data_IF_219943246532
#
_entry.id   IF_219943246532
#
_cell.length_a   1.000
_cell.length_b   1.000
_cell.length_c   1.000
_cell.angle_alpha   90.00
_cell.angle_beta   90.00
_cell.angle_gamma   90.00
#
_symmetry.space_group_name_H-M   'P 1'
#
loop_
_entity.id
_entity.type
_entity.pdbx_description
1 polymer ?
#
# COMPACT_ATOMS: atom_id res chain seq x y z
N UNK A 1 14.61 29.73 -41.13
CA UNK A 1 15.98 29.61 -40.55
C UNK A 1 16.56 30.19 -39.00
N UNK A 2 15.71 29.54 -38.39
CA UNK A 2 16.11 30.71 -36.50
C UNK A 2 15.91 29.34 -35.67
N UNK A 3 15.49 27.85 -36.04
CA UNK A 3 15.36 26.51 -35.76
C UNK A 3 16.50 25.47 -35.80
N UNK A 4 17.36 25.72 -37.04
CA UNK A 4 18.67 24.97 -37.21
C UNK A 4 19.37 25.33 -36.84
N UNK A 5 19.88 26.47 -35.67
CA UNK A 5 21.10 27.18 -34.62
C UNK A 5 20.99 26.62 -33.27
N UNK A 6 19.64 26.14 -32.76
CA UNK A 6 19.51 26.03 -31.40
C UNK A 6 19.77 24.08 -30.86
N UNK A 7 20.39 22.92 -31.95
CA UNK A 7 20.41 21.85 -32.19
C UNK A 7 21.79 21.72 -32.31
N UNK A 8 22.70 22.39 -32.80
CA UNK A 8 23.79 22.50 -32.67
C UNK A 8 24.74 22.72 -31.49
N UNK A 9 23.88 23.48 -30.28
CA UNK A 9 24.73 23.58 -29.02
C UNK A 9 24.88 22.60 -28.40
N UNK A 10 23.72 21.63 -28.56
CA UNK A 10 23.39 20.27 -27.57
C UNK A 10 24.32 19.24 -27.92
N UNK A 11 24.59 18.93 -28.62
CA UNK A 11 25.83 17.86 -29.17
C UNK A 11 26.95 18.13 -28.95
N UNK A 12 27.19 19.11 -28.85
CA UNK A 12 28.93 19.83 -28.68
C UNK A 12 28.67 19.82 -26.89
N UNK A 13 28.46 20.16 -26.17
CA UNK A 13 28.55 20.03 -24.49
C UNK A 13 28.38 18.54 -23.61
N UNK A 14 28.26 17.05 -25.13
CA UNK A 14 28.03 15.79 -25.00
C UNK A 14 29.80 15.34 -25.29
N UNK A 15 30.33 16.13 -25.87
CA UNK A 15 31.34 15.38 -26.89
C UNK A 15 33.04 16.11 -25.93
N UNK A 16 32.76 16.57 -24.87
CA UNK A 16 33.78 17.49 -24.03
C UNK A 16 34.04 16.87 -22.81
N UNK A 17 33.20 15.80 -22.59
CA UNK A 17 33.52 14.55 -21.23
C UNK A 17 33.86 13.79 -21.18
N UNK A 18 34.68 12.91 -22.58
CA UNK A 18 35.76 12.06 -22.54
C UNK A 18 36.94 12.42 -22.39
N UNK A 19 37.43 13.50 -22.37
CA UNK A 19 38.92 13.38 -22.29
C UNK A 19 39.50 13.98 -21.39
N UNK A 20 39.05 13.66 -19.61
CA UNK A 20 40.57 14.05 -18.67
C UNK A 20 40.22 12.70 -17.59
N UNK A 21 41.10 11.49 -18.30
CA UNK A 21 41.63 10.48 -17.25
C UNK A 21 43.00 10.10 -17.98
N UNK A 22 43.47 10.75 -17.02
CA UNK A 22 45.04 10.39 -17.04
C UNK A 22 45.57 10.41 -15.61
N UNK A 23 46.01 9.85 -14.64
CA UNK A 23 46.97 10.04 -13.75
C UNK A 23 46.15 10.49 -12.62
N UNK A 24 45.25 9.88 -11.50
CA UNK A 24 45.04 10.36 -10.48
C UNK A 24 45.47 9.20 -9.73
N UNK A 25 46.16 8.76 -8.32
CA UNK A 25 46.90 8.07 -7.87
C UNK A 25 45.53 7.64 -7.11
N UNK A 26 45.28 6.69 -6.60
CA UNK A 26 44.11 6.20 -5.86
C UNK A 26 44.19 6.49 -4.05
N UNK A 27 43.08 7.55 -4.08
CA UNK A 27 43.03 8.15 -2.84
C UNK A 27 42.90 6.75 -2.00
N UNK A 28 43.50 6.89 -0.63
CA UNK A 28 43.04 5.80 0.29
C UNK A 28 41.73 5.51 0.71
N UNK A 29 41.02 6.91 0.36
CA UNK A 29 39.55 7.19 0.94
C UNK A 29 38.60 6.63 -0.17
N UNK A 30 38.92 5.90 -1.68
CA UNK A 30 38.10 5.74 -2.29
C UNK A 30 37.18 4.78 -2.35
N UNK A 31 35.92 4.72 -2.03
CA UNK A 31 34.48 3.63 -1.48
C UNK A 31 34.54 2.72 -3.17
N UNK A 32 34.40 3.48 -4.11
CA UNK A 32 33.32 2.94 -5.09
C UNK A 32 34.37 3.49 -6.41
N UNK A 33 34.30 3.15 -7.55
CA UNK A 33 35.18 3.15 -9.27
C UNK A 33 34.17 3.77 -9.53
N UNK A 34 34.17 5.27 -9.34
CA UNK A 34 33.53 6.51 -10.24
C UNK A 34 32.98 5.72 -11.32
N UNK A 35 32.03 5.75 -11.55
CA UNK A 35 30.77 5.80 -12.63
C UNK A 35 29.32 5.95 -12.76
N UNK A 36 29.00 5.30 -13.70
CA UNK A 36 27.60 5.23 -13.96
C UNK A 36 27.09 3.36 -14.20
N UNK A 37 26.07 2.88 -13.35
CA UNK A 37 26.43 1.26 -13.37
C UNK A 37 24.54 1.18 -13.56
N UNK A 38 24.29 0.15 -14.06
CA UNK A 38 22.76 -0.20 -14.35
C UNK A 38 22.49 -1.98 -14.11
N UNK A 39 21.31 -1.97 -13.45
CA UNK A 39 20.86 -3.42 -13.04
C UNK A 39 19.46 -3.21 -13.15
N UNK A 40 19.08 -4.53 -13.48
CA UNK A 40 17.82 -5.18 -13.87
C UNK A 40 16.87 -5.39 -12.22
N UNK A 41 16.12 -4.94 -11.66
CA UNK A 41 15.40 -6.38 -10.55
C UNK A 41 13.81 -6.46 -10.87
N UNK A 42 13.10 -7.18 -9.90
CA UNK A 42 11.95 -7.70 -10.22
C UNK A 42 10.98 -7.00 -9.01
N UNK A 43 10.23 -6.61 -8.96
CA UNK A 43 9.10 -5.92 -7.85
C UNK A 43 7.56 -6.68 -8.43
N UNK A 44 6.73 -5.68 -8.83
CA UNK A 44 5.83 -6.28 -9.55
C UNK A 44 5.64 -6.60 -10.73
N UNK A 45 7.02 -5.66 -11.75
CA UNK A 45 7.16 -5.52 -12.92
C UNK A 45 8.46 -5.79 -12.85
N UNK A 46 9.52 -5.63 -13.80
CA UNK A 46 10.44 -5.73 -14.44
C UNK A 46 10.91 -4.05 -14.10
N UNK A 47 11.87 -3.67 -13.69
CA UNK A 47 12.12 -2.59 -13.51
C UNK A 47 13.66 -2.47 -14.38
N UNK A 48 14.50 -1.07 -14.49
CA UNK A 48 16.02 -0.81 -14.38
C UNK A 48 16.24 0.30 -13.06
N UNK A 49 17.02 -0.09 -13.09
CA UNK A 49 17.99 0.58 -11.73
C UNK A 49 18.90 1.00 -12.41
N UNK A 50 19.16 2.45 -12.46
CA UNK A 50 20.80 2.98 -12.40
C UNK A 50 21.25 3.86 -11.42
N UNK A 51 22.71 3.68 -11.14
CA UNK A 51 23.38 4.67 -9.92
C UNK A 51 24.44 4.66 -10.34
N UNK A 52 24.68 6.56 -10.28
CA UNK A 52 25.87 7.09 -10.71
C UNK A 52 26.47 7.02 -9.37
N UNK A 53 27.75 7.00 -9.26
CA UNK A 53 28.59 6.84 -8.38
C UNK A 53 29.82 7.61 -8.12
N UNK A 54 30.38 8.75 -7.84
CA UNK A 54 31.99 9.51 -7.43
C UNK A 54 32.70 8.35 -6.90
N UNK A 55 34.15 8.82 -6.40
CA UNK A 55 34.78 7.59 -5.50
C UNK A 55 34.60 7.63 -4.35
N UNK A 56 33.79 8.50 -3.38
CA UNK A 56 32.91 8.47 -2.32
C UNK A 56 32.28 8.26 -1.94
N UNK A 57 30.83 8.79 -3.09
CA UNK A 57 28.95 8.69 -2.79
C UNK A 57 28.45 8.34 -3.70
N UNK A 58 27.43 8.06 -3.35
CA UNK A 58 26.28 8.05 -4.36
C UNK A 58 25.83 9.09 -4.83
N UNK A 59 25.84 9.40 -5.99
CA UNK A 59 25.36 10.64 -6.65
C UNK A 59 24.12 10.78 -7.48
N UNK A 60 23.14 10.03 -7.50
CA UNK A 60 22.57 9.55 -8.38
C UNK A 60 21.33 8.26 -8.37
N UNK A 61 20.44 8.32 -8.54
CA UNK A 61 19.76 7.00 -8.66
C UNK A 61 18.66 7.24 -9.48
N UNK A 62 18.24 6.50 -10.23
CA UNK A 62 17.13 6.69 -11.84
C UNK A 62 16.69 5.14 -11.76
N UNK A 63 15.37 5.22 -11.50
CA UNK A 63 14.62 4.14 -11.59
C UNK A 63 13.42 4.20 -12.95
N UNK A 64 13.90 3.29 -14.08
CA UNK A 64 12.86 3.11 -15.05
C UNK A 64 12.15 1.89 -14.73
N UNK A 65 10.47 2.28 -14.20
CA UNK A 65 9.64 1.24 -13.92
C UNK A 65 8.11 0.69 -14.74
N UNK A 66 7.08 -0.01 -14.18
CA UNK A 66 6.09 -0.37 -14.13
C UNK A 66 4.75 -0.47 -12.91
N UNK A 67 5.68 -0.23 -11.98
CA UNK A 67 5.43 -0.43 -11.07
C UNK A 67 3.84 0.25 -10.41
N UNK A 68 3.12 -0.11 -9.96
CA UNK A 68 1.52 0.24 -9.51
C UNK A 68 1.64 1.75 -9.26
N UNK A 69 0.42 2.44 -9.77
CA UNK A 69 0.50 3.95 -8.87
C UNK A 69 0.02 3.40 -7.54
N UNK A 70 -0.24 4.40 -7.03
CA UNK A 70 0.30 4.73 -5.42
C UNK A 70 0.24 2.75 -4.34
N UNK A 71 0.85 2.39 -5.00
CA UNK A 71 1.27 0.96 -4.37
C UNK A 71 3.18 1.17 -4.38
N UNK A 72 3.57 1.06 -5.62
CA UNK A 72 4.73 0.94 -5.32
C UNK A 72 5.39 2.14 -5.93
N UNK A 73 4.60 2.92 -6.63
CA UNK A 73 5.44 4.46 -6.84
C UNK A 73 5.69 5.30 -5.47
N UNK A 74 5.63 5.43 -4.29
CA UNK A 74 5.94 5.91 -3.50
C UNK A 74 7.37 5.50 -2.67
N UNK A 75 7.73 4.20 -2.90
CA UNK A 75 9.21 3.60 -2.66
C UNK A 75 9.63 4.06 -3.73
N UNK A 76 9.58 4.01 -5.47
CA UNK A 76 10.22 4.60 -6.26
C UNK A 76 10.48 5.99 -5.91
N UNK A 77 9.73 7.19 -5.50
CA UNK A 77 10.08 8.49 -5.32
C UNK A 77 11.04 8.34 -4.11
N UNK A 78 10.60 7.85 -3.07
CA UNK A 78 10.94 8.24 -1.73
C UNK A 78 12.55 7.13 -1.69
N UNK A 79 12.73 5.94 -2.09
CA UNK A 79 14.09 5.42 -1.52
C UNK A 79 15.07 5.88 -2.81
N UNK A 80 15.46 6.27 -3.68
CA UNK A 80 16.90 7.25 -4.25
C UNK A 80 16.74 8.28 -3.11
N UNK A 81 16.45 9.03 -2.55
CA UNK A 81 16.44 10.38 -1.75
C UNK A 81 16.85 9.65 -0.43
N UNK A 82 16.76 9.21 -0.07
CA UNK A 82 17.10 8.66 1.00
C UNK A 82 18.15 7.57 1.22
N UNK A 83 18.28 6.66 0.43
CA UNK A 83 19.52 6.11 0.15
C UNK A 83 20.66 7.18 -0.23
N UNK A 84 20.76 8.52 -0.87
CA UNK A 84 21.77 9.18 -1.41
C UNK A 84 21.99 10.06 0.03
N UNK A 85 20.69 10.31 1.11
CA UNK A 85 21.12 11.21 2.11
C UNK A 85 22.13 10.48 3.26
N UNK A 86 21.71 9.06 3.29
CA UNK A 86 22.32 8.24 4.64
C UNK A 86 23.60 7.15 3.74
N UNK A 87 23.89 7.30 2.57
CA UNK A 87 24.66 6.46 1.79
C UNK A 87 25.01 5.20 2.15
N UNK A 88 23.48 4.78 2.01
CA UNK A 88 23.33 3.34 2.87
C UNK A 88 22.04 2.63 2.35
N UNK A 89 22.01 1.29 2.55
CA UNK A 89 21.05 0.46 1.98
C UNK A 89 20.32 -0.28 3.21
N UNK A 90 20.34 0.65 4.52
CA UNK A 90 19.45 -0.14 5.40
C UNK A 90 18.26 0.20 5.89
N UNK A 91 17.61 0.36 4.31
CA UNK A 91 16.07 0.94 4.77
C UNK A 91 15.21 -0.47 4.77
N UNK A 92 13.95 -0.09 5.56
CA UNK A 92 13.09 -1.18 6.22
C UNK A 92 12.41 -1.06 4.78
N UNK A 93 11.54 -2.31 4.39
CA UNK A 93 10.62 -2.38 3.36
C UNK A 93 9.04 -1.71 3.48
N UNK A 94 8.59 -0.78 2.74
CA UNK A 94 7.04 -0.18 2.96
C UNK A 94 6.06 -1.21 2.73
N UNK A 95 5.43 -1.25 3.83
CA UNK A 95 4.59 -2.45 4.12
C UNK A 95 3.22 -2.14 3.02
N UNK A 96 2.94 -3.28 2.56
CA UNK A 96 1.73 -2.87 0.57
C UNK A 96 2.68 -2.73 -0.07
N UNK A 97 4.09 -2.69 -0.27
CA UNK A 97 4.72 -2.64 -1.57
C UNK A 97 6.57 -3.15 -1.07
N UNK A 98 6.24 -4.37 -0.44
CA UNK A 98 7.73 -5.19 0.48
C UNK A 98 8.19 -5.54 -1.38
N UNK A 99 7.42 -6.05 -2.04
CA UNK A 99 8.33 -6.66 -3.80
C UNK A 99 9.20 -5.70 -4.29
N UNK A 100 8.54 -4.12 -4.53
CA UNK A 100 8.87 -2.91 -5.00
C UNK A 100 10.33 -2.98 -4.30
N UNK A 101 9.94 -2.61 -2.55
CA UNK A 101 10.91 -1.97 -1.77
C UNK A 101 12.03 -2.90 -1.86
N UNK A 102 11.88 -4.23 -2.11
CA UNK A 102 12.97 -5.42 -2.17
C UNK A 102 13.76 -5.00 -3.31
N UNK A 103 12.94 -5.32 -4.97
CA UNK A 103 13.74 -4.56 -5.82
C UNK A 103 14.64 -3.38 -5.92
N UNK A 104 14.09 -2.64 -5.68
CA UNK A 104 14.89 -1.20 -5.52
C UNK A 104 16.37 -1.54 -4.76
N UNK A 105 15.94 -1.90 -3.86
CA UNK A 105 17.11 -2.23 -2.49
C UNK A 105 18.52 -3.37 -3.48
N UNK A 106 17.36 -4.57 -4.41
CA UNK A 106 18.51 -5.11 -4.59
C UNK A 106 18.80 -4.82 -6.38
N UNK A 107 18.07 -4.14 -6.72
CA UNK A 107 18.70 -3.76 -8.02
C UNK A 107 19.84 -2.48 -7.47
N UNK A 108 19.61 -1.35 -6.72
CA UNK A 108 20.94 -0.47 -6.57
C UNK A 108 21.80 -1.39 -5.51
N UNK A 109 21.72 -2.09 -4.99
CA UNK A 109 22.85 -2.92 -4.63
C UNK A 109 23.50 -3.26 -5.30
N UNK A 110 23.08 -4.52 -6.64
CA UNK A 110 23.63 -5.22 -7.84
C UNK A 110 24.72 -3.87 -8.09
N UNK A 111 23.59 -2.34 -8.71
CA UNK A 111 24.81 -1.04 -9.34
C UNK A 111 26.42 -0.88 -8.31
N UNK A 112 25.75 -1.26 -7.24
CA UNK A 112 27.51 -0.91 -6.04
C UNK A 112 28.13 -1.53 -6.29
N UNK A 113 27.67 -3.10 -5.83
CA UNK A 113 28.58 -4.39 -6.32
C UNK A 113 29.51 -4.28 -7.90
N UNK A 114 28.71 -3.86 -8.49
CA UNK A 114 29.79 -3.53 -9.99
C UNK A 114 30.62 -1.97 -10.03
N UNK A 115 29.85 -0.99 -9.09
CA UNK A 115 30.76 -0.34 -8.49
C UNK A 115 31.99 -0.69 -7.50
N UNK A 116 32.07 -1.85 -7.49
CA UNK A 116 33.34 -2.60 -5.99
C UNK A 116 33.07 -2.10 -5.09
N UNK A 117 31.92 -1.63 -4.23
CA UNK A 117 31.79 -1.67 -3.21
C UNK A 117 31.22 -3.37 -1.86
N UNK A 118 31.21 -3.26 -0.56
CA UNK A 118 31.07 -3.88 -0.12
C UNK A 118 29.42 -3.59 0.23
N UNK A 119 28.27 -4.06 -0.52
CA UNK A 119 26.75 -3.66 -0.13
C UNK A 119 26.74 -4.61 0.97
N UNK A 120 27.56 -5.19 1.92
CA UNK A 120 27.18 -5.62 3.26
C UNK A 120 27.24 -4.62 4.10
N UNK A 121 28.24 -3.95 4.32
CA UNK A 121 28.27 -2.64 5.13
C UNK A 121 27.25 -1.54 4.76
N UNK A 122 26.93 -1.23 3.50
CA UNK A 122 26.30 -0.32 3.26
C UNK A 122 24.36 -0.71 3.72
N UNK A 123 24.09 -2.07 3.92
CA UNK A 123 22.79 -2.48 4.11
C UNK A 123 22.90 -2.47 5.86
N UNK A 124 24.02 -2.13 6.93
CA UNK A 124 23.89 -1.97 7.99
C UNK A 124 23.68 -0.07 7.93
N UNK A 125 24.04 0.21 7.24
CA UNK A 125 23.73 2.14 7.39
C UNK A 125 22.47 2.47 7.22
N UNK A 126 21.65 2.65 8.44
CA UNK A 126 20.16 2.97 8.85
C UNK A 126 19.83 4.29 8.45
N UNK A 127 18.87 5.34 8.47
CA UNK A 127 18.72 6.49 8.82
C UNK A 127 18.62 6.54 10.19
N UNK A 128 18.82 7.69 10.75
CA UNK A 128 19.04 8.26 11.81
C UNK A 128 17.33 7.46 12.64
N UNK A 129 17.10 7.12 14.03
CA UNK A 129 16.86 7.02 14.12
C UNK A 129 15.62 8.60 14.43
N UNK A 130 14.75 8.68 14.23
CA UNK A 130 13.79 9.97 14.66
C UNK A 130 13.92 10.09 15.92
N UNK A 131 13.94 11.25 16.59
CA UNK A 131 13.81 12.03 17.76
C UNK A 131 11.98 11.20 18.27
N UNK A 132 11.93 10.79 19.41
CA UNK A 132 10.76 10.23 20.31
C UNK A 132 9.45 11.62 20.19
N UNK A 133 8.63 11.29 19.58
CA UNK A 133 7.77 12.52 19.65
C UNK A 133 7.20 12.50 20.66
N UNK A 134 6.47 13.76 21.41
CA UNK A 134 5.70 14.00 22.80
C UNK A 134 4.41 12.77 22.21
N UNK A 135 4.07 12.17 23.79
CA UNK A 135 2.89 11.32 24.04
C UNK A 135 1.66 12.15 23.94
N UNK A 136 0.48 11.69 23.24
CA UNK A 136 -0.68 12.36 22.54
C UNK A 136 -2.19 12.15 23.33
N UNK A 137 -2.79 12.55 23.83
CA UNK A 137 -3.93 12.01 24.38
C UNK A 137 -4.98 13.33 23.47
N UNK A 138 -5.98 12.13 22.93
CA UNK A 138 -7.08 12.43 22.07
C UNK A 138 -8.41 12.25 22.30
N UNK A 139 -9.56 12.56 22.14
CA UNK A 139 -11.01 12.54 22.37
C UNK A 139 -11.56 12.66 21.00
N UNK A 140 -12.49 11.50 20.79
CA UNK A 140 -13.45 11.29 19.34
C UNK A 140 -14.14 10.66 19.29
N UNK A 141 -15.22 10.63 18.33
CA UNK A 141 -16.66 10.15 18.55
C UNK A 141 -16.40 8.47 18.44
N UNK A 142 -15.53 8.41 17.11
CA UNK A 142 -15.50 7.14 16.84
C UNK A 142 -14.21 6.41 16.62
N UNK A 143 -13.38 5.73 17.20
CA UNK A 143 -12.25 5.33 16.81
C UNK A 143 -12.31 4.04 15.54
N UNK A 144 -11.11 4.07 15.00
CA UNK A 144 -11.45 2.79 13.91
C UNK A 144 -10.09 2.47 13.62
N UNK A 145 -9.92 0.97 13.94
CA UNK A 145 -8.30 0.41 14.05
C UNK A 145 -8.29 -0.06 12.83
N UNK A 146 -7.40 0.18 11.61
CA UNK A 146 -7.43 -0.51 10.63
C UNK A 146 -7.94 0.69 9.39
N UNK A 147 -6.83 0.95 8.48
CA UNK A 147 -6.98 1.85 7.21
C UNK A 147 -7.32 1.10 5.85
N UNK A 148 -7.89 -0.54 5.86
CA UNK A 148 -8.31 -1.35 5.13
C UNK A 148 -9.87 -1.02 4.43
N UNK A 149 -9.98 -1.76 3.74
CA UNK A 149 -11.33 -1.45 3.01
C UNK A 149 -12.41 -0.89 3.90
N UNK A 150 -12.52 -2.42 5.05
CA UNK A 150 -13.81 -2.75 6.19
C UNK A 150 -13.51 -0.74 6.79
N UNK A 151 -12.78 -0.89 7.18
CA UNK A 151 -12.53 0.69 8.37
C UNK A 151 -12.03 1.51 7.93
N UNK A 152 -12.36 2.50 6.36
CA UNK A 152 -12.13 3.20 5.53
C UNK A 152 -13.88 3.18 5.63
N UNK A 153 -14.44 2.24 5.22
CA UNK A 153 -15.91 2.01 4.71
C UNK A 153 -16.79 2.74 6.36
N UNK A 154 -16.17 1.93 6.77
CA UNK A 154 -16.92 2.37 8.31
C UNK A 154 -16.61 3.89 8.84
N UNK A 155 -15.04 4.07 8.73
CA UNK A 155 -14.81 5.89 9.06
C UNK A 155 -15.89 6.73 8.45
N UNK A 156 -15.72 6.57 6.88
CA UNK A 156 -17.08 7.87 5.97
C UNK A 156 -18.23 7.13 6.46
N UNK A 157 -18.82 6.61 6.82
CA UNK A 157 -19.86 6.00 7.26
C UNK A 157 -20.66 6.83 8.56
N UNK A 158 -19.46 6.81 9.49
CA UNK A 158 -19.82 7.24 10.50
C UNK A 158 -19.52 9.22 10.55
N UNK A 159 -18.73 9.22 9.86
CA UNK A 159 -18.36 10.72 9.42
C UNK A 159 -19.72 11.58 8.69
N UNK A 160 -20.36 10.58 7.76
CA UNK A 160 -21.34 11.16 6.84
C UNK A 160 -22.71 11.29 8.16
N UNK A 161 -22.49 10.31 9.21
CA UNK A 161 -23.32 10.93 10.18
C UNK A 161 -23.15 11.33 11.17
N UNK A 162 -22.48 12.81 10.60
CA UNK A 162 -21.99 13.73 11.41
C UNK A 162 -20.81 13.45 12.74
N UNK A 163 -20.09 12.06 12.84
CA UNK A 163 -19.05 11.94 14.14
C UNK A 163 -17.83 12.03 13.71
N UNK A 164 -17.06 12.60 14.90
CA UNK A 164 -15.24 13.12 14.92
C UNK A 164 -15.16 11.35 14.77
N UNK A 165 -14.48 11.06 13.39
CA UNK A 165 -13.75 9.86 13.10
C UNK A 165 -12.18 10.12 13.78
N UNK A 166 -11.10 9.13 14.17
CA UNK A 166 -9.95 8.92 13.92
C UNK A 166 -9.64 7.65 13.71
N UNK A 167 -9.13 7.25 12.34
CA UNK A 167 -8.29 5.89 12.20
C UNK A 167 -6.96 5.58 12.53
N UNK A 168 -6.50 4.83 13.31
CA UNK A 168 -5.28 4.45 13.56
C UNK A 168 -4.56 3.29 12.52
N UNK A 169 -3.88 3.82 11.73
CA UNK A 169 -3.04 2.51 10.40
C UNK A 169 -1.69 2.25 11.05
N UNK A 170 -1.54 1.02 11.19
CA UNK A 170 0.21 0.98 11.38
C UNK A 170 1.05 1.36 10.10
N UNK A 171 0.73 1.42 8.91
CA UNK A 171 1.26 1.53 7.75
C UNK A 171 1.19 3.42 7.52
N UNK A 172 2.38 3.25 6.26
CA UNK A 172 2.40 5.03 5.97
C UNK A 172 1.30 4.97 5.01
N UNK A 173 0.32 4.14 4.43
CA UNK A 173 -0.79 4.41 3.66
C UNK A 173 -2.15 3.65 4.11
N UNK A 174 -3.02 4.22 3.56
CA UNK A 174 -4.39 3.32 3.92
C UNK A 174 -4.24 2.31 2.56
N UNK A 175 -5.03 1.52 2.84
CA UNK A 175 -5.18 -0.17 2.15
C UNK A 175 -5.31 -1.36 2.56
N UNK A 176 -4.51 -1.67 3.23
CA UNK A 176 -3.98 -3.07 3.63
C UNK A 176 -4.32 -4.08 2.22
N UNK A 177 -5.24 -5.20 2.74
CA UNK A 177 -4.87 -6.22 1.98
C UNK A 177 -6.16 -5.73 0.40
N UNK A 178 -7.37 -5.00 0.49
CA UNK A 178 -8.13 -4.32 -0.52
C UNK A 178 -7.13 -4.09 -1.22
N UNK A 179 -6.39 -2.77 -1.26
CA UNK A 179 -5.49 -2.84 -2.13
C UNK A 179 -4.40 -3.72 -3.16
N UNK A 180 -4.20 -4.48 -2.95
CA UNK A 180 -3.81 -6.19 -3.35
C UNK A 180 -4.85 -6.73 -3.71
N UNK A 181 -5.51 -6.76 -3.88
CA UNK A 181 -6.85 -7.22 -4.15
C UNK A 181 -7.50 -7.31 -5.42
N UNK A 182 -8.01 -7.84 -6.37
CA UNK A 182 -7.95 -7.84 -7.56
C UNK A 182 -9.16 -6.32 -7.94
N UNK A 183 -10.32 -5.63 -6.64
CA UNK A 183 -10.56 -4.62 -6.87
C UNK A 183 -11.94 -4.71 -7.30
N UNK A 184 -12.68 -5.79 -7.98
CA UNK A 184 -13.80 -6.48 -8.15
C UNK A 184 -15.03 -6.39 -7.37
N UNK A 185 -16.06 -6.41 -7.26
CA UNK A 185 -17.30 -6.12 -6.24
C UNK A 185 -18.30 -6.98 -6.97
N UNK A 186 -18.24 -8.15 -5.84
CA UNK A 186 -19.99 -8.81 -6.55
C UNK A 186 -20.64 -8.31 -5.98
N UNK A 187 -21.68 -7.46 -7.11
CA UNK A 187 -23.49 -6.98 -6.45
C UNK A 187 -24.30 -7.60 -7.70
N UNK A 188 -25.87 -7.13 -7.56
CA UNK A 188 -26.65 -7.73 -8.05
C UNK A 188 -27.28 -6.18 -7.91
N UNK A 189 -27.91 -6.23 -9.58
CA UNK A 189 -28.57 -4.63 -9.38
C UNK A 189 -29.55 -5.94 -10.22
N UNK A 190 -30.86 -6.27 -9.24
CA UNK A 190 -31.78 -7.26 -9.70
C UNK A 190 -33.06 -5.90 -11.15
N UNK A 191 -32.87 -4.76 -10.99
CA UNK A 191 -33.75 -4.00 -11.74
C UNK A 191 -32.93 -3.76 -13.04
N UNK A 192 -31.87 -4.36 -13.63
CA UNK A 192 -30.57 -4.10 -14.47
C UNK A 192 -31.02 -4.81 -15.85
N UNK A 193 -30.83 -4.91 -17.04
CA UNK A 193 -31.16 -5.89 -18.19
C UNK A 193 -29.84 -6.69 -18.20
N UNK A 194 -28.86 -6.60 -17.39
CA UNK A 194 -27.85 -7.51 -17.21
C UNK A 194 -27.89 -8.21 -16.18
N UNK A 195 -28.40 -8.18 -15.22
CA UNK A 195 -28.72 -9.00 -14.06
C UNK A 195 -29.85 -9.91 -14.64
N UNK A 196 -30.78 -9.58 -15.40
CA UNK A 196 -31.84 -10.40 -16.16
C UNK A 196 -31.68 -11.48 -17.00
N UNK A 197 -30.38 -10.87 -17.96
CA UNK A 197 -29.80 -11.46 -18.83
C UNK A 197 -28.99 -12.80 -18.47
N UNK A 198 -28.28 -12.19 -17.38
CA UNK A 198 -27.55 -13.44 -16.58
C UNK A 198 -28.30 -14.49 -15.73
N UNK A 199 -29.51 -14.60 -16.01
CA UNK A 199 -30.33 -14.61 -14.81
C UNK A 199 -29.85 -14.91 -13.35
N UNK A 200 -28.95 -13.75 -13.08
CA UNK A 200 -29.20 -13.31 -11.46
C UNK A 200 -29.79 -12.64 -10.55
N UNK A 201 -29.87 -12.94 -9.50
CA UNK A 201 -30.52 -12.13 -8.18
C UNK A 201 -29.88 -11.97 -6.76
N UNK A 202 -30.29 -11.55 -6.08
CA UNK A 202 -29.36 -11.54 -4.60
C UNK A 202 -29.75 -13.00 -3.93
N UNK A 203 -30.82 -13.83 -4.23
CA UNK A 203 -30.69 -14.96 -3.70
C UNK A 203 -30.11 -15.89 -4.50
N UNK A 204 -29.43 -15.89 -5.78
CA UNK A 204 -28.74 -16.50 -6.33
C UNK A 204 -27.27 -16.22 -6.06
N UNK A 205 -27.39 -15.17 -5.57
CA UNK A 205 -25.80 -14.64 -4.88
C UNK A 205 -25.90 -15.40 -3.62
N UNK A 206 -26.81 -14.89 -2.60
CA UNK A 206 -26.70 -15.69 -1.37
C UNK A 206 -26.43 -17.16 -1.50
N UNK A 207 -26.98 -17.65 -2.31
CA UNK A 207 -27.22 -19.47 -2.66
C UNK A 207 -25.56 -20.30 -2.86
N UNK A 208 -25.06 -19.18 -4.13
CA UNK A 208 -23.93 -18.97 -4.37
C UNK A 208 -22.98 -19.04 -3.38
N UNK A 209 -22.99 -18.33 -2.66
CA UNK A 209 -22.10 -18.06 -1.41
C UNK A 209 -21.65 -18.98 -0.43
N UNK A 210 -22.91 -18.76 0.04
CA UNK A 210 -23.45 -20.25 1.37
C UNK A 210 -23.16 -21.50 0.63
N UNK A 211 -23.36 -22.19 -0.18
CA UNK A 211 -22.76 -23.58 -1.13
C UNK A 211 -21.14 -23.93 -1.24
N UNK A 212 -21.27 -22.48 -1.86
CA UNK A 212 -19.21 -22.18 -2.28
C UNK A 212 -18.84 -22.15 -1.16
N UNK A 213 -18.68 -21.36 -0.09
CA UNK A 213 -18.06 -21.89 1.44
C UNK A 213 -18.84 -22.61 2.12
N UNK A 214 -19.25 -24.12 1.49
CA UNK A 214 -19.42 -25.54 2.21
C UNK A 214 -20.60 -24.90 3.56
N UNK A 215 -20.70 -24.23 3.14
CA UNK A 215 -21.61 -23.82 4.43
C UNK A 215 -21.23 -23.06 5.75
N UNK A 216 -20.24 -22.84 5.93
CA UNK A 216 -18.95 -22.94 7.22
C UNK A 216 -19.72 -21.17 7.70
N UNK A 217 -19.97 -20.30 6.28
CA UNK A 217 -20.01 -19.05 6.72
C UNK A 217 -21.64 -19.05 7.65
N UNK A 218 -21.55 -17.65 8.37
CA UNK A 218 -22.60 -17.20 8.96
C UNK A 218 -23.85 -16.68 8.36
N UNK A 219 -25.16 -17.55 7.90
CA UNK A 219 -26.42 -17.24 7.22
C UNK A 219 -26.17 -15.58 6.81
N UNK A 220 -26.96 -14.85 8.41
CA UNK A 220 -27.17 -13.69 8.58
C UNK A 220 -26.59 -12.62 8.33
N UNK A 221 -25.06 -13.01 8.18
CA UNK A 221 -24.31 -12.44 7.70
C UNK A 221 -23.52 -12.04 6.10
N UNK A 222 -23.81 -13.13 5.60
CA UNK A 222 -23.63 -13.18 3.72
C UNK A 222 -25.26 -13.02 3.58
N UNK A 223 -26.45 -12.68 4.27
CA UNK A 223 -27.56 -12.07 3.55
C UNK A 223 -27.16 -10.41 3.55
N UNK A 224 -26.60 -10.09 4.64
CA UNK A 224 -26.16 -8.68 4.74
C UNK A 224 -25.64 -8.13 3.73
N UNK A 225 -24.42 -9.40 2.80
CA UNK A 225 -23.34 -8.54 2.38
C UNK A 225 -24.65 -8.51 0.88
N UNK A 226 -24.87 -9.73 0.46
CA UNK A 226 -25.34 -10.15 -0.92
C UNK A 226 -26.86 -8.86 -0.85
N UNK A 227 -27.43 -8.50 0.19
CA UNK A 227 -29.01 -7.60 -0.10
C UNK A 227 -28.69 -6.09 0.04
N UNK A 228 -27.10 -5.50 0.61
CA UNK A 228 -26.70 -4.47 0.87
C UNK A 228 -25.19 -3.94 -0.36
N UNK A 229 -24.63 -4.85 -1.17
CA UNK A 229 -23.71 -5.13 -2.32
C UNK A 229 -24.10 -4.42 -3.20
N UNK A 230 -24.94 -4.15 -4.19
CA UNK A 230 -25.57 -3.06 -4.83
C UNK A 230 -25.67 -1.86 -4.36
N UNK A 231 -26.16 -1.52 -2.89
CA UNK A 231 -26.14 0.08 -2.51
C UNK A 231 -24.35 0.63 -1.85
N UNK A 232 -24.00 -0.37 -1.85
CA UNK A 232 -22.28 -0.49 -1.48
C UNK A 232 -22.01 -0.19 -2.86
N UNK A 233 -22.13 -0.90 -4.24
CA UNK A 233 -21.26 0.34 -5.02
C UNK A 233 -21.93 1.44 -5.37
N UNK A 234 -23.37 1.76 -5.25
CA UNK A 234 -23.97 3.07 -5.29
C UNK A 234 -23.46 4.29 -4.79
N UNK A 235 -23.08 3.42 -3.76
CA UNK A 235 -22.34 4.30 -2.35
C UNK A 235 -21.31 5.17 -2.60
N UNK A 236 -20.07 4.04 -3.51
CA UNK A 236 -19.16 4.03 -4.23
C UNK A 236 -19.15 5.42 -4.98
N UNK A 237 -19.93 5.46 -6.18
CA UNK A 237 -19.94 6.37 -7.16
C UNK A 237 -20.76 7.43 -6.47
N UNK A 238 -20.81 7.32 -5.28
CA UNK A 238 -21.95 8.29 -4.96
C UNK A 238 -20.44 9.68 -4.80
N UNK A 239 -19.32 8.43 -3.90
CA UNK A 239 -18.29 9.53 -3.61
C UNK A 239 -17.30 9.79 -5.24
N UNK A 240 -17.41 9.51 -6.09
CA UNK A 240 -16.57 9.44 -6.99
C UNK A 240 -15.59 8.23 -7.64
N UNK A 241 -16.34 7.73 -7.08
CA UNK A 241 -15.16 6.05 -7.49
C UNK A 241 -15.85 5.62 -8.52
N UNK A 242 -14.84 5.24 -9.89
CA UNK A 242 -15.46 4.72 -11.38
C UNK A 242 -15.59 3.70 -11.62
N UNK A 243 -16.49 3.14 -12.28
CA UNK A 243 -16.66 1.88 -12.68
C UNK A 243 -16.69 1.72 -13.92
N UNK A 244 -16.32 0.50 -14.19
CA UNK A 244 -16.59 0.14 -15.86
C UNK A 244 -18.46 -0.29 -15.96
N UNK A 245 -18.61 0.49 -17.04
CA UNK A 245 -19.82 0.51 -16.82
C UNK A 245 -20.27 -0.61 -18.62
N UNK A 246 -21.77 -1.00 -18.47
CA UNK A 246 -22.12 -1.49 -19.79
C UNK A 246 -21.79 -2.91 -19.05
N UNK A 247 -21.49 -3.58 -18.32
CA UNK A 247 -20.90 -4.93 -18.45
C UNK A 247 -20.66 -5.06 -16.68
N UNK A 248 -20.85 -6.55 -16.70
CA UNK A 248 -20.16 -7.55 -15.41
C UNK A 248 -19.44 -8.12 -15.29
N UNK A 249 -18.25 -8.38 -14.85
CA UNK A 249 -17.32 -9.68 -15.19
C UNK A 249 -17.63 -11.04 -14.12
N UNK A 250 -16.92 -12.16 -14.82
CA UNK A 250 -16.98 -12.76 -13.61
C UNK A 250 -15.60 -13.46 -12.86
N UNK A 251 -15.25 -12.93 -11.93
CA UNK A 251 -13.84 -13.21 -11.14
C UNK A 251 -13.78 -14.81 -10.70
N UNK A 252 -12.34 -15.08 -10.51
CA UNK A 252 -12.06 -16.61 -9.96
C UNK A 252 -12.78 -16.45 -8.36
N UNK A 253 -13.63 -17.62 -8.05
CA UNK A 253 -14.31 -17.97 -6.59
C UNK A 253 -15.68 -17.11 -6.78
N UNK A 254 -16.44 -16.02 -7.71
CA UNK A 254 -17.13 -15.52 -8.10
C UNK A 254 -18.27 -16.05 -8.79
N UNK A 255 -17.70 -17.22 -9.69
CA UNK A 255 -18.50 -18.43 -10.80
C UNK A 255 -19.90 -17.84 -11.26
N UNK A 256 -19.79 -16.55 -11.41
CA UNK A 256 -21.39 -15.75 -11.56
C UNK A 256 -21.05 -14.35 -12.35
N UNK A 257 -21.14 -14.00 -13.99
CA UNK A 257 -21.35 -12.80 -14.34
C UNK A 257 -22.15 -11.64 -13.11
N UNK A 258 -21.51 -11.27 -12.26
CA UNK A 258 -21.71 -10.29 -11.35
C UNK A 258 -20.56 -8.90 -10.81
N UNK A 259 -19.44 -9.30 -11.24
CA UNK A 259 -18.56 -8.69 -10.50
C UNK A 259 -18.58 -7.21 -11.18
N UNK A 260 -18.23 -6.05 -10.09
CA UNK A 260 -18.29 -4.72 -11.22
C UNK A 260 -16.82 -4.14 -10.97
N UNK A 261 -16.48 -3.53 -11.93
CA UNK A 261 -15.01 -3.23 -11.63
C UNK A 261 -14.37 -2.44 -11.78
N UNK A 262 -14.03 -1.76 -10.82
CA UNK A 262 -13.29 -0.29 -10.76
C UNK A 262 -12.58 0.11 -12.18
N UNK A 263 -12.58 1.71 -12.68
CA UNK A 263 -11.72 1.76 -13.61
C UNK A 263 -10.18 1.47 -13.42
N UNK A 264 -9.76 2.01 -12.36
CA UNK A 264 -8.55 2.20 -11.54
C UNK A 264 -8.13 0.73 -11.06
N UNK A 265 -6.73 0.24 -11.29
CA UNK A 265 -6.48 -1.05 -11.30
C UNK A 265 -6.40 -1.58 -9.89
N UNK A 266 -6.90 -2.64 -9.80
CA UNK A 266 -6.75 -3.37 -8.91
C UNK A 266 -7.40 -2.76 -7.23
N UNK A 267 -6.82 -2.97 -6.32
CA UNK A 267 -8.52 -2.45 -5.14
C UNK A 267 -7.89 -0.70 -4.98
N UNK A 268 -6.96 0.38 -6.03
CA UNK A 268 -6.78 1.27 -5.85
C UNK A 268 -7.33 2.36 -5.73
N UNK A 269 -8.69 2.24 -6.62
CA UNK A 269 -9.56 2.95 -6.96
C UNK A 269 -10.63 3.19 -5.59
N UNK A 270 -10.46 2.22 -4.87
CA UNK A 270 -11.17 2.35 -3.46
C UNK A 270 -10.56 3.43 -2.55
N UNK A 271 -9.37 3.40 -2.64
CA UNK A 271 -8.42 4.53 -1.39
C UNK A 271 -8.18 6.04 -2.51
N UNK A 272 -7.99 5.93 -3.56
CA UNK A 272 -7.92 6.73 -3.60
C UNK A 272 -9.59 8.03 -3.60
N UNK A 273 -10.60 6.86 -3.72
CA UNK A 273 -11.82 7.30 -3.31
C UNK A 273 -12.43 7.54 -1.92
N UNK A 274 -11.74 7.06 -1.10
CA UNK A 274 -11.79 7.23 0.31
C UNK A 274 -10.43 8.83 0.38
N UNK A 275 -10.09 8.74 0.28
CA UNK A 275 -8.38 9.46 0.63
C UNK A 275 -9.07 10.80 0.19
N UNK A 276 -9.36 11.15 -1.46
CA UNK A 276 -10.74 11.89 -1.62
C UNK A 276 -11.51 12.46 -0.98
N UNK A 277 -12.22 11.37 -0.02
CA UNK A 277 -13.33 11.91 0.64
C UNK A 277 -12.83 12.72 1.99
N UNK A 278 -11.80 11.90 2.86
CA UNK A 278 -10.91 12.59 3.75
C UNK A 278 -10.44 14.05 3.53
N UNK A 279 -9.90 13.91 2.67
CA UNK A 279 -9.49 15.21 1.89
C UNK A 279 -10.17 16.67 2.11
N UNK A 280 -11.39 16.19 1.66
CA UNK A 280 -12.22 17.00 1.60
C UNK A 280 -13.46 17.13 2.99
N UNK A 281 -13.55 16.39 3.90
CA UNK A 281 -14.79 16.23 4.62
C UNK A 281 -13.55 16.98 6.14
N UNK A 282 -14.29 17.80 6.82
CA UNK A 282 -13.92 17.89 8.08
C UNK A 282 -14.03 16.46 9.05
N UNK A 283 -13.55 16.32 10.53
CA UNK A 283 -14.20 15.40 11.60
C UNK A 283 -13.54 13.96 10.98
N UNK A 284 -12.67 13.81 10.29
CA UNK A 284 -12.57 12.42 9.91
C UNK A 284 -10.81 12.60 9.72
N UNK A 285 -10.20 11.82 10.54
CA UNK A 285 -8.80 11.87 10.05
C UNK A 285 -8.03 10.19 10.57
N UNK A 286 -7.36 10.21 9.50
CA UNK A 286 -6.13 8.99 9.40
C UNK A 286 -4.43 9.20 10.09
N UNK A 287 -4.45 8.43 11.37
CA UNK A 287 -2.95 8.78 11.98
C UNK A 287 -2.46 7.17 11.57
N UNK A 288 -1.76 7.51 10.97
CA UNK A 288 -0.47 6.70 9.74
C UNK A 288 0.86 6.25 10.67
N UNK A 289 1.59 5.25 10.41
CA UNK A 289 2.44 4.54 11.05
C UNK A 289 2.00 4.60 12.81
N UNK A 290 0.77 4.55 13.17
CA UNK A 290 0.14 4.44 14.53
C UNK A 290 -0.65 2.79 14.72
N UNK A 291 0.33 2.38 15.62
CA UNK A 291 0.10 0.99 15.97
C UNK A 291 -0.75 0.54 17.12
N UNK A 292 -2.27 0.14 17.08
CA UNK A 292 -2.80 0.09 18.18
C UNK A 292 -2.30 -1.59 18.82
N UNK A 293 -2.26 -1.12 19.84
CA UNK A 293 -1.61 -2.16 20.87
C UNK A 293 -3.14 -2.56 21.94
N UNK A 294 -3.67 -1.59 22.64
CA UNK A 294 -4.07 -2.27 23.96
C UNK A 294 -5.90 -1.61 24.01
N UNK A 295 -6.83 -2.06 24.44
CA UNK A 295 -8.32 -1.29 24.25
C UNK A 295 -8.13 -0.85 25.65
N UNK A 296 -8.63 0.79 25.80
CA UNK A 296 -8.60 0.74 27.17
C UNK A 296 -10.36 0.19 27.39
N UNK A 297 -10.57 -0.43 28.62
CA UNK A 297 -11.52 -0.53 29.31
C UNK A 297 -12.39 -0.40 30.63
N UNK A 298 -13.58 0.39 30.40
CA UNK A 298 -13.79 0.79 31.64
C UNK A 298 -15.49 0.00 32.25
N UNK A 299 -15.19 -0.65 32.76
CA UNK A 299 -16.76 -1.44 33.56
C UNK A 299 -17.27 -2.45 32.66
N UNK A 300 -16.22 -3.22 31.60
CA UNK A 300 -16.44 -4.10 30.54
C UNK A 300 -16.77 -3.27 29.45
N UNK A 301 -16.67 -2.03 28.89
CA UNK A 301 -16.86 -1.63 27.58
C UNK A 301 -15.71 -0.73 27.40
N UNK A 302 -15.43 -1.17 26.05
CA UNK A 302 -14.44 -0.40 25.32
C UNK A 302 -14.81 1.22 25.49
N UNK A 303 -13.88 1.64 25.81
CA UNK A 303 -14.00 3.21 25.53
C UNK A 303 -12.90 3.76 24.86
N UNK A 304 -12.49 3.49 24.24
CA UNK A 304 -11.00 3.75 23.52
C UNK A 304 -9.77 2.84 23.26
N UNK A 305 -8.78 3.10 22.82
CA UNK A 305 -7.74 2.30 22.25
C UNK A 305 -5.98 3.47 22.45
N UNK A 306 -5.08 2.53 23.19
CA UNK A 306 -3.74 2.78 23.12
C UNK A 306 -3.32 2.37 22.32
N UNK A 307 -1.94 3.42 21.24
CA UNK A 307 -1.35 3.01 20.34
C UNK A 307 -0.19 3.23 20.37
N UNK A 308 1.10 2.88 19.46
CA UNK A 308 2.12 3.81 19.71
C UNK A 308 2.24 3.96 18.03
N UNK A 309 2.65 5.29 18.19
CA UNK A 309 3.16 6.11 16.72
C UNK A 309 4.63 5.96 16.20
N UNK A 310 4.95 6.39 15.51
CA UNK A 310 6.32 6.05 14.33
C UNK A 310 7.57 6.13 14.92
N UNK A 311 7.54 7.12 16.13
CA UNK A 311 8.76 7.38 16.91
C UNK A 311 8.58 6.77 18.26
N UNK A 312 8.02 5.20 18.66
CA UNK A 312 7.49 5.20 20.17
C UNK A 312 6.88 5.84 20.97
N UNK A 313 6.36 7.03 20.47
CA UNK A 313 5.14 7.21 21.66
C UNK A 313 3.97 7.24 21.79
N UNK A 314 3.53 7.61 23.03
CA UNK A 314 2.17 6.84 23.06
C UNK A 314 1.09 7.68 22.66
N UNK A 315 0.07 6.78 22.05
CA UNK A 315 -0.94 7.69 21.52
C UNK A 315 -2.43 6.91 22.50
N UNK A 316 -3.04 7.91 22.94
CA UNK A 316 -4.03 7.39 24.06
C UNK A 316 -5.33 7.91 23.32
N UNK A 317 -6.00 7.07 22.80
CA UNK A 317 -7.22 7.65 22.00
C UNK A 317 -8.44 7.41 22.99
N UNK A 318 -9.73 7.99 23.18
CA UNK A 318 -10.71 7.59 23.99
C UNK A 318 -12.07 8.11 22.85
N UNK A 319 -12.88 7.11 22.44
CA UNK A 319 -14.05 6.88 21.80
C UNK A 319 -15.42 7.21 22.98
N UNK A 320 -15.81 8.17 22.47
CA UNK A 320 -17.11 8.35 22.94
C UNK A 320 -18.87 7.66 22.33
N UNK A 321 -18.43 7.17 21.29
CA UNK A 321 -19.33 6.36 20.73
C UNK A 321 -19.14 5.06 20.81
N UNK A 322 -17.62 4.46 20.50
CA UNK A 322 -17.01 3.45 20.05
C UNK A 322 -15.89 3.21 19.55
N UNK A 323 -15.46 1.94 19.20
CA UNK A 323 -14.22 1.26 18.57
C UNK A 323 -14.63 0.71 17.70
N UNK A 324 -14.37 0.66 16.55
CA UNK A 324 -14.40 0.16 15.27
C UNK A 324 -13.34 -0.99 14.92
N UNK A 325 -13.11 -2.19 15.35
CA UNK A 325 -12.04 -3.38 14.91
C UNK A 325 -11.97 -3.42 13.51
N UNK A 326 -11.02 -3.03 12.63
CA UNK A 326 -10.94 -3.53 11.27
C UNK A 326 -9.50 -3.71 10.69
N UNK A 327 -9.06 -4.33 11.62
CA UNK A 327 -7.71 -4.80 11.73
C UNK A 327 -7.29 -5.92 10.27
N UNK A 328 -8.34 -6.25 10.01
CA UNK A 328 -7.95 -7.47 8.81
C UNK A 328 -8.09 -9.05 9.69
N UNK A 329 -7.52 -9.70 8.86
CA UNK A 329 -6.59 -10.89 8.74
C UNK A 329 -5.78 -11.01 9.72
N UNK A 330 -5.01 -12.52 9.72
CA UNK A 330 -3.69 -12.68 10.36
C UNK A 330 -2.67 -13.78 9.15
N UNK A 331 -3.01 -13.50 7.69
CA UNK A 331 -2.44 -14.49 6.99
C UNK A 331 -0.62 -14.71 6.86
N UNK A 332 -0.33 -13.37 7.43
CA UNK A 332 1.10 -13.03 7.02
C UNK A 332 1.44 -13.57 8.58
N UNK A 333 0.99 -13.98 9.52
CA UNK A 333 1.46 -14.99 10.78
C UNK A 333 1.27 -16.34 10.50
N UNK A 334 2.73 -16.86 10.17
CA UNK A 334 2.90 -18.16 9.92
C UNK A 334 2.43 -19.03 11.07
N UNK A 335 2.55 -18.61 12.90
CA UNK A 335 2.25 -19.59 13.92
C UNK A 335 0.95 -19.80 14.04
N UNK A 336 0.00 -18.37 14.16
CA UNK A 336 -1.35 -18.53 13.65
C UNK A 336 -2.34 -19.28 12.94
N UNK A 337 -1.58 -19.03 11.20
CA UNK A 337 -1.80 -19.76 10.42
C UNK A 337 -1.67 -21.18 10.71
N UNK A 338 -0.54 -21.72 11.30
CA UNK A 338 -0.45 -23.25 11.74
C UNK A 338 -1.48 -23.29 12.51
N UNK A 339 -1.15 -22.97 13.97
CA UNK A 339 -2.71 -23.21 14.14
C UNK A 339 -3.88 -23.29 14.30
N UNK A 340 -4.89 -22.31 13.58
CA UNK A 340 -6.25 -22.22 13.39
C UNK A 340 -6.34 -22.74 11.91
N UNK A 341 -5.28 -22.90 10.71
CA UNK A 341 -5.80 -23.65 9.43
C UNK A 341 -4.60 -24.42 9.33
N UNK A 342 -5.03 -25.35 9.50
CA UNK A 342 -4.41 -26.96 9.20
C UNK A 342 -4.30 -27.11 7.82
N UNK A 343 -5.27 -26.57 6.75
CA UNK A 343 -5.64 -27.09 5.68
C UNK A 343 -3.77 -26.57 4.84
N UNK A 344 -4.07 -25.15 5.48
CA UNK A 344 -2.56 -24.10 4.70
C UNK A 344 -1.53 -24.45 5.54
N UNK A 345 -1.65 -25.18 6.27
CA UNK A 345 0.05 -25.10 7.31
C UNK A 345 1.28 -25.17 6.90
N UNK A 346 1.32 -25.64 5.76
CA UNK A 346 2.59 -25.69 5.16
C UNK A 346 2.74 -24.64 4.04
N UNK A 347 2.38 -23.39 3.80
CA UNK A 347 2.55 -22.07 3.07
C UNK A 347 3.51 -21.21 4.17
N UNK A 348 4.50 -21.65 3.43
CA UNK A 348 5.60 -20.62 4.08
C UNK A 348 5.48 -19.04 4.38
N UNK A 349 6.41 -17.87 4.22
CA UNK A 349 6.56 -16.53 4.81
C UNK A 349 5.85 -16.14 3.26
N UNK A 350 6.10 -16.44 1.70
CA UNK A 350 5.78 -16.09 0.44
C UNK A 350 4.19 -16.00 0.45
N UNK A 351 3.44 -15.45 1.55
CA UNK A 351 2.36 -14.90 1.16
C UNK A 351 2.02 -13.65 0.45
N UNK A 352 1.32 -13.01 -0.29
CA UNK A 352 0.81 -11.65 -0.05
C UNK A 352 -0.07 -10.93 0.15
N UNK A 353 0.68 -10.63 1.49
CA UNK A 353 -0.25 -9.77 2.48
C UNK A 353 -0.10 -8.62 2.82
N UNK A 354 -0.40 -8.23 3.77
CA UNK A 354 -0.56 -6.61 4.69
C UNK A 354 -0.25 -6.90 6.12
N UNK A 355 -0.99 -7.99 6.21
CA UNK A 355 -1.47 -8.57 8.08
C UNK A 355 -0.98 -9.88 8.12
#
# INVERSE_FOLDING_TARGET
MKIMKKLASLVLVFAMVMSLVACGGESSDAKFKAGTYTAKATGMHEMTVTVTVSDTEITDIQIDHKETDGIGTPVIEQFPATIMDIQGLGLDVVAGATLTSNAVLAGVADCLTQAGDDVEALKAIKPAAAEKEEDVELTVDVVVVGAGGAGMAAAVTANENGKNVLVLEKTSAMGGNTTLAGGALNAVDEGSDIAKANNDSVEHHYTQTYEGGNKAGKPELIRILVENAWDGVEWLKSMGMEFIEGEVFTVTGGMWPRAHKPVEPVGTGFFKTYGAYVDSHEGIEVMYETTAKEFIVEDGVVTGVIAEGKTGNKVTVKATNGVVLATGGFAGNVEMRQKYNTQWADLGEQIKTTN
#
